data_IF_139105329202
#
_entry.id   IF_139105329202
#
_cell.length_a   1.000
_cell.length_b   1.000
_cell.length_c   1.000
_cell.angle_alpha   90.00
_cell.angle_beta   90.00
_cell.angle_gamma   90.00
#
_symmetry.space_group_name_H-M   'P 1'
#
loop_
_entity.id
_entity.type
_entity.pdbx_description
1 polymer ?
#
# COMPACT_ATOMS: atom_id res chain seq x y z
N UNK A 1 -33.62 45.96 -10.98
CA UNK A 1 -32.86 45.05 -11.87
C UNK A 1 -31.27 44.67 -11.27
N UNK A 2 -30.84 45.38 -9.85
CA UNK A 2 -30.15 44.40 -9.42
C UNK A 2 -30.23 43.15 -8.67
N UNK A 3 -31.21 43.05 -7.83
CA UNK A 3 -31.75 41.91 -7.42
C UNK A 3 -31.49 40.03 -8.19
N UNK A 4 -32.00 40.38 -9.20
CA UNK A 4 -32.18 39.48 -10.22
C UNK A 4 -31.00 39.09 -10.86
N UNK A 5 -29.98 39.71 -10.73
CA UNK A 5 -28.88 39.35 -10.69
C UNK A 5 -27.85 39.01 -9.48
N UNK A 6 -28.45 39.30 -8.75
CA UNK A 6 -28.29 38.68 -7.53
C UNK A 6 -28.74 37.48 -6.92
N UNK A 7 -29.85 37.20 -7.17
CA UNK A 7 -30.35 35.54 -7.17
C UNK A 7 -30.12 35.04 -8.41
N UNK A 8 -29.34 34.95 -9.38
CA UNK A 8 -28.57 34.11 -10.26
C UNK A 8 -27.21 33.64 -9.61
N UNK A 9 -26.93 34.97 -9.19
CA UNK A 9 -25.07 34.79 -8.40
C UNK A 9 -24.96 34.02 -7.48
N UNK A 10 -26.45 33.35 -6.55
CA UNK A 10 -26.30 32.63 -5.51
C UNK A 10 -26.92 31.30 -5.95
N UNK A 11 -27.22 31.09 -7.03
CA UNK A 11 -27.78 29.80 -7.62
C UNK A 11 -26.57 29.22 -8.23
N UNK A 12 -25.75 29.72 -9.09
CA UNK A 12 -24.87 29.62 -9.61
C UNK A 12 -23.65 28.85 -8.56
N UNK A 13 -23.46 29.72 -7.27
CA UNK A 13 -22.49 29.19 -6.43
C UNK A 13 -22.87 28.17 -5.99
N UNK A 14 -24.09 28.29 -5.83
CA UNK A 14 -24.77 27.00 -4.51
C UNK A 14 -24.65 25.69 -5.84
N UNK A 15 -24.96 25.82 -7.01
CA UNK A 15 -24.79 24.68 -7.89
C UNK A 15 -23.20 23.84 -7.77
N UNK A 16 -22.14 25.05 -7.90
CA UNK A 16 -20.61 24.58 -7.84
C UNK A 16 -20.27 23.90 -6.48
N UNK A 17 -21.00 24.28 -5.60
CA UNK A 17 -20.94 23.54 -4.25
C UNK A 17 -21.04 22.17 -4.35
N UNK A 18 -22.25 21.33 -4.72
CA UNK A 18 -22.81 20.22 -4.94
C UNK A 18 -21.81 18.90 -5.91
N UNK A 19 -21.25 20.20 -6.89
CA UNK A 19 -20.74 19.01 -7.77
C UNK A 19 -19.70 18.35 -6.73
N UNK A 20 -18.69 18.93 -6.10
CA UNK A 20 -17.08 18.84 -5.68
C UNK A 20 -17.13 17.28 -4.48
N UNK A 21 -18.50 16.88 -4.11
CA UNK A 21 -18.66 15.78 -3.28
C UNK A 21 -18.28 14.69 -4.05
N UNK A 22 -18.48 14.25 -5.13
CA UNK A 22 -18.66 13.07 -6.01
C UNK A 22 -17.18 12.53 -7.05
N UNK A 23 -16.17 12.95 -6.46
CA UNK A 23 -14.89 12.30 -7.05
C UNK A 23 -14.82 10.88 -7.05
N UNK A 24 -15.26 9.56 -7.91
CA UNK A 24 -14.90 8.41 -7.85
C UNK A 24 -13.50 8.38 -7.57
N UNK A 25 -13.44 7.62 -6.97
CA UNK A 25 -12.15 7.13 -6.30
C UNK A 25 -11.52 6.54 -7.01
N UNK A 26 -10.41 6.71 -7.89
CA UNK A 26 -10.14 5.75 -9.25
C UNK A 26 -9.66 4.34 -7.92
N UNK A 27 -10.51 3.05 -9.18
CA UNK A 27 -10.04 2.21 -8.68
C UNK A 27 -8.32 1.63 -9.87
N UNK A 28 -7.12 1.45 -8.82
CA UNK A 28 -5.89 1.06 -9.54
C UNK A 28 -5.96 0.13 -9.95
N UNK A 29 -6.86 -0.75 -10.62
CA UNK A 29 -6.23 -1.35 -11.78
C UNK A 29 -6.04 -2.68 -11.51
N UNK A 30 -5.31 -2.92 -9.76
CA UNK A 30 -4.39 -4.00 -9.37
C UNK A 30 -5.26 -4.76 -9.19
N UNK A 31 -4.68 -6.60 -9.15
CA UNK A 31 -5.61 -7.41 -9.04
C UNK A 31 -4.71 -8.07 -7.87
N UNK A 32 -5.55 -8.91 -7.37
CA UNK A 32 -5.43 -9.87 -6.02
C UNK A 32 -4.50 -9.02 -4.49
N UNK A 33 -4.84 -7.86 -4.47
CA UNK A 33 -4.14 -7.06 -3.25
C UNK A 33 -5.25 -7.50 -1.93
N UNK A 34 -5.17 -8.62 -1.42
CA UNK A 34 -5.36 -9.14 0.03
C UNK A 34 -5.04 -8.56 1.38
N UNK A 35 -4.22 -7.62 1.12
CA UNK A 35 -3.69 -6.56 2.55
C UNK A 35 -3.85 -5.46 2.46
N UNK A 36 -3.42 -4.59 1.34
CA UNK A 36 -2.89 -3.48 0.95
C UNK A 36 -4.40 -3.06 0.22
N UNK A 37 -4.91 -2.10 0.79
CA UNK A 37 -5.78 -1.06 0.22
C UNK A 37 -6.03 -1.36 -1.07
N UNK A 38 -7.13 -1.94 -2.15
CA UNK A 38 -7.53 -1.90 -3.48
C UNK A 38 -7.09 -0.28 -4.01
N UNK A 39 -7.46 0.33 -3.67
CA UNK A 39 -7.97 2.09 -4.02
C UNK A 39 -5.50 2.34 -3.87
N UNK A 40 -5.52 1.86 -3.24
CA UNK A 40 -3.44 2.29 -3.30
C UNK A 40 -2.84 3.16 -4.63
N UNK A 41 -2.80 3.97 -4.36
CA UNK A 41 -2.17 4.45 -5.79
C UNK A 41 -1.02 3.50 -6.28
N UNK A 42 -0.42 4.13 -7.29
CA UNK A 42 0.61 3.17 -8.52
C UNK A 42 1.81 3.72 -7.60
N UNK A 43 2.09 4.69 -7.42
CA UNK A 43 3.13 5.35 -6.57
C UNK A 43 3.24 4.74 -4.83
N UNK A 44 2.58 4.34 -4.52
CA UNK A 44 2.28 4.24 -2.96
C UNK A 44 3.00 2.72 -3.23
N UNK A 45 1.73 1.71 -3.80
CA UNK A 45 2.09 0.33 -3.83
C UNK A 45 3.63 -0.11 -4.38
N UNK A 46 4.46 1.03 -5.35
CA UNK A 46 5.69 0.95 -5.74
C UNK A 46 6.51 0.67 -4.38
N UNK A 47 5.92 2.09 -3.86
CA UNK A 47 6.87 2.40 -2.36
C UNK A 47 7.00 1.26 -2.03
N UNK A 48 5.93 0.91 -0.95
CA UNK A 48 5.63 -0.14 -0.52
C UNK A 48 6.37 -1.76 -0.68
N UNK A 49 6.56 -2.04 -2.31
CA UNK A 49 7.20 -2.97 -2.45
C UNK A 49 9.21 -2.79 -2.50
N UNK A 50 9.42 -1.54 -3.18
CA UNK A 50 11.02 -0.80 -2.80
C UNK A 50 11.03 -1.46 -1.57
N UNK A 51 9.81 -0.40 -0.45
CA UNK A 51 10.87 -0.83 1.20
C UNK A 51 10.58 -2.54 1.24
N UNK A 52 10.22 -3.47 0.67
CA UNK A 52 10.36 -4.57 0.78
C UNK A 52 11.47 -5.41 0.30
N UNK A 53 12.14 -4.77 -0.55
CA UNK A 53 12.98 -5.00 -1.43
C UNK A 53 14.53 -4.94 -0.44
N UNK A 54 14.34 -3.41 0.25
CA UNK A 54 15.25 -2.97 0.82
C UNK A 54 15.79 -3.65 2.33
N UNK A 55 14.31 -4.17 2.90
CA UNK A 55 14.08 -4.49 4.37
C UNK A 55 14.19 -6.25 4.03
N UNK A 56 14.31 -6.38 3.14
CA UNK A 56 14.59 -7.85 2.33
C UNK A 56 16.37 -8.68 2.18
N UNK A 57 16.20 -7.67 1.70
CA UNK A 57 17.80 -7.76 0.43
C UNK A 57 17.82 -8.45 -0.73
N UNK A 58 16.37 -8.68 -1.27
CA UNK A 58 15.30 -9.27 -1.98
C UNK A 58 15.12 -8.87 -3.53
N UNK A 59 15.48 -9.22 -5.06
CA UNK A 59 14.15 -8.48 -5.87
C UNK A 59 13.22 -9.00 -5.89
N UNK A 60 12.42 -8.44 -6.76
CA UNK A 60 10.84 -8.60 -7.30
C UNK A 60 10.30 -10.13 -7.59
N UNK A 61 11.20 -10.92 -8.28
CA UNK A 61 11.02 -12.22 -8.32
C UNK A 61 11.37 -13.38 -7.61
N UNK A 62 11.84 -12.98 -6.31
CA UNK A 62 11.62 -13.79 -4.87
C UNK A 62 10.23 -14.07 -4.57
N UNK A 63 9.52 -12.82 -4.44
CA UNK A 63 7.94 -12.94 -4.45
C UNK A 63 7.37 -13.56 -5.48
N UNK A 64 7.38 -12.54 -6.53
CA UNK A 64 6.15 -12.62 -7.94
C UNK A 64 7.06 -13.61 -8.39
N UNK A 65 5.73 -14.01 -9.14
CA UNK A 65 5.83 -15.23 -9.91
C UNK A 65 6.42 -14.84 -11.54
N UNK A 66 6.57 -15.59 -12.54
CA UNK A 66 6.79 -15.21 -13.93
C UNK A 66 5.74 -15.27 -14.45
N UNK A 67 5.30 -14.71 -15.84
CA UNK A 67 4.35 -14.74 -16.38
C UNK A 67 4.02 -16.03 -17.13
N UNK A 68 3.12 -16.30 -17.44
CA UNK A 68 2.47 -17.90 -17.82
C UNK A 68 2.76 -17.47 -19.62
N UNK A 69 2.62 -16.55 -20.23
CA UNK A 69 2.51 -15.91 -21.24
C UNK A 69 4.11 -15.34 -21.90
N UNK A 70 4.76 -14.75 -21.39
CA UNK A 70 6.10 -14.15 -21.75
C UNK A 70 6.77 -14.39 -20.27
N UNK A 71 7.99 -15.37 -20.36
CA UNK A 71 9.04 -15.48 -19.37
C UNK A 71 10.08 -14.18 -18.64
N UNK A 72 10.44 -13.18 -19.60
CA UNK A 72 10.35 -11.95 -19.17
C UNK A 72 9.96 -10.98 -18.54
N UNK A 73 8.53 -11.27 -18.33
CA UNK A 73 7.26 -10.35 -17.74
C UNK A 73 7.31 -11.44 -16.23
N UNK A 74 6.84 -10.48 -15.52
CA UNK A 74 5.86 -11.15 -14.05
C UNK A 74 4.68 -10.97 -14.07
N UNK A 75 4.23 -12.20 -13.42
CA UNK A 75 2.75 -12.01 -13.18
C UNK A 75 2.56 -11.23 -11.28
N UNK A 76 2.61 -9.94 -11.27
CA UNK A 76 2.32 -9.65 -9.83
C UNK A 76 1.14 -9.75 -8.95
N UNK A 77 0.18 -10.36 -10.19
CA UNK A 77 -0.96 -10.82 -9.67
C UNK A 77 -1.09 -12.40 -8.68
N UNK A 78 -0.37 -13.46 -9.91
CA UNK A 78 -0.37 -14.87 -9.29
C UNK A 78 0.15 -14.74 -7.98
N UNK A 79 -0.42 -16.18 -7.53
CA UNK A 79 0.04 -16.66 -5.97
C UNK A 79 0.61 -18.08 -5.90
N UNK A 80 1.13 -18.54 -7.48
CA UNK A 80 2.29 -19.76 -7.78
C UNK A 80 3.25 -19.89 -6.67
N UNK A 81 3.93 -18.40 -6.60
CA UNK A 81 5.35 -18.40 -6.18
C UNK A 81 4.82 -17.93 -4.49
N UNK A 82 4.82 -18.87 -3.33
CA UNK A 82 4.38 -19.10 -2.00
C UNK A 82 5.29 -18.12 -0.93
N UNK A 83 6.24 -17.62 -1.27
CA UNK A 83 7.16 -16.04 -0.66
C UNK A 83 5.77 -15.29 -0.56
N UNK A 84 4.97 -15.13 -1.52
CA UNK A 84 4.13 -14.12 -1.70
C UNK A 84 3.45 -14.24 -0.29
N UNK A 85 2.84 -15.45 -0.02
CA UNK A 85 1.90 -15.56 0.92
C UNK A 85 2.37 -15.13 2.32
N UNK A 86 3.82 -15.77 2.41
CA UNK A 86 4.62 -16.02 3.24
C UNK A 86 4.43 -13.88 3.63
N UNK A 87 4.60 -13.39 2.51
CA UNK A 87 4.90 -11.80 2.84
C UNK A 87 4.02 -11.18 3.24
N UNK A 88 2.40 -11.59 2.68
CA UNK A 88 1.12 -11.34 3.47
C UNK A 88 0.96 -11.26 4.64
N UNK A 89 1.33 -13.00 5.11
CA UNK A 89 1.26 -13.27 6.89
C UNK A 89 2.19 -12.56 7.57
N UNK A 90 3.63 -11.89 6.91
CA UNK A 90 4.19 -11.00 7.85
C UNK A 90 3.54 -10.00 7.99
N UNK A 91 3.01 -9.22 6.83
CA UNK A 91 2.30 -7.84 6.56
C UNK A 91 1.18 -7.73 7.96
N UNK A 92 0.43 -8.48 7.90
CA UNK A 92 -0.57 -8.52 8.53
C UNK A 92 -0.02 -8.79 10.11
N UNK A 93 1.60 -9.64 10.77
CA UNK A 93 1.68 -10.29 11.95
C UNK A 93 2.03 -8.02 12.06
N UNK A 94 3.09 -7.53 11.36
CA UNK A 94 3.42 -6.24 11.50
C UNK A 94 2.68 -5.25 11.96
N UNK A 95 1.48 -5.62 10.98
CA UNK A 95 0.48 -4.78 11.53
C UNK A 95 -0.23 -4.27 13.12
N UNK A 96 -0.81 -6.38 13.29
CA UNK A 96 -0.83 -6.07 14.51
C UNK A 96 -0.25 -6.45 15.33
N UNK A 97 1.24 -6.38 15.37
CA UNK A 97 2.42 -5.47 16.48
C UNK A 97 2.02 -4.11 16.59
N UNK A 98 2.19 -3.41 15.32
CA UNK A 98 2.04 -1.82 15.32
C UNK A 98 0.40 -1.63 15.65
N UNK A 99 -0.39 -2.46 15.75
CA UNK A 99 -1.58 -1.82 16.11
C UNK A 99 -1.62 -2.16 17.56
N UNK A 100 -1.79 -3.09 18.47
CA UNK A 100 -1.29 -3.90 19.73
C UNK A 100 -0.65 -2.65 20.83
N UNK A 101 0.56 -2.33 20.04
CA UNK A 101 2.03 -2.22 21.17
C UNK A 101 2.39 -0.54 21.09
N UNK A 102 1.71 0.18 19.53
CA UNK A 102 2.31 1.39 19.43
C UNK A 102 1.36 2.23 19.13
N UNK A 103 0.17 1.69 19.17
CA UNK A 103 -1.43 2.56 19.27
C UNK A 103 -1.60 3.81 17.86
N UNK A 104 -2.66 3.87 17.43
CA UNK A 104 -2.94 4.42 15.64
C UNK A 104 -3.12 6.00 15.00
N UNK A 105 -2.32 6.49 16.45
CA UNK A 105 -2.31 8.11 16.79
C UNK A 105 -1.06 8.96 16.15
N UNK A 106 0.11 7.84 15.91
CA UNK A 106 1.25 7.66 16.26
C UNK A 106 1.56 8.63 14.47
N UNK A 107 1.65 9.59 13.93
CA UNK A 107 1.75 9.95 12.83
C UNK A 107 3.24 9.57 12.11
N UNK A 108 3.86 9.37 11.06
CA UNK A 108 4.33 8.89 10.68
C UNK A 108 5.70 9.78 11.01
N UNK A 109 6.78 8.74 12.22
CA UNK A 109 7.57 9.64 12.59
C UNK A 109 7.76 9.37 14.59
N UNK A 110 6.71 9.35 14.64
CA UNK A 110 6.17 9.57 16.50
C UNK A 110 6.71 8.31 17.28
N UNK A 111 6.87 7.39 16.78
CA UNK A 111 7.24 6.40 17.81
C UNK A 111 8.11 5.07 16.41
N UNK A 112 9.18 4.73 16.40
CA UNK A 112 9.48 3.44 16.01
C UNK A 112 8.50 2.26 15.84
N UNK A 113 8.00 1.99 14.40
CA UNK A 113 6.57 0.99 14.49
C UNK A 113 7.95 -0.01 13.90
N UNK A 114 7.53 -1.33 14.71
CA UNK A 114 8.01 -2.69 13.79
C UNK A 114 7.86 -2.16 12.58
N UNK A 115 8.87 -3.10 11.58
CA UNK A 115 9.02 -2.68 10.49
C UNK A 115 9.23 -4.42 9.77
N UNK A 116 9.48 -4.21 8.78
CA UNK A 116 10.28 -5.31 7.55
C UNK A 116 11.56 -5.10 8.29
N UNK A 117 12.09 -4.29 8.32
CA UNK A 117 14.13 -3.66 8.31
C UNK A 117 13.97 -4.53 9.82
N UNK A 118 12.99 -4.26 11.30
CA UNK A 118 13.55 -4.21 12.59
C UNK A 118 13.74 -5.62 12.60
N UNK A 119 13.67 -6.76 11.85
CA UNK A 119 13.81 -8.39 11.82
C UNK A 119 14.85 -8.84 10.97
N UNK A 120 14.04 -8.52 9.32
CA UNK A 120 15.10 -8.52 8.41
C UNK A 120 16.72 -8.25 7.95
N UNK A 121 16.91 -6.85 8.72
CA UNK A 121 17.64 -6.27 8.75
C UNK A 121 18.51 -6.22 7.16
N UNK A 122 18.07 -5.92 6.01
CA UNK A 122 18.64 -6.59 4.58
C UNK A 122 18.68 -7.87 4.32
N UNK A 123 18.18 -9.20 4.97
CA UNK A 123 18.11 -10.21 4.75
C UNK A 123 17.26 -10.85 4.75
N UNK A 124 17.18 -12.04 3.70
CA UNK A 124 15.88 -12.54 3.39
C UNK A 124 15.45 -13.73 4.46
N UNK A 125 16.47 -13.98 5.36
CA UNK A 125 16.20 -14.55 6.53
C UNK A 125 16.22 -13.25 7.39
N UNK A 126 15.54 -13.08 8.38
CA UNK A 126 16.47 -12.89 10.23
C UNK A 126 17.03 -13.93 10.73
N UNK A 127 18.37 -12.76 11.59
CA UNK A 127 19.32 -13.85 12.23
C UNK A 127 18.62 -14.12 13.64
N UNK A 128 18.93 -15.96 13.72
CA UNK A 128 18.35 -16.81 14.91
C UNK A 128 18.96 -15.86 15.86
N UNK A 129 18.49 -15.58 17.22
CA UNK A 129 18.84 -15.46 18.48
C UNK A 129 19.83 -16.76 18.59
N UNK A 130 21.52 -15.89 18.33
CA UNK A 130 22.15 -16.69 19.06
C UNK A 130 23.62 -17.58 17.78
N UNK A 131 23.20 -17.22 16.67
CA UNK A 131 23.58 -17.71 15.71
C UNK A 131 23.82 -17.60 14.16
N UNK A 132 24.91 -16.35 13.35
CA UNK A 132 25.20 -16.41 12.00
C UNK A 132 25.05 -17.11 11.32
#
# INVERSE_FOLDING_TARGET
MSYRKILIFSAVAGMIFTMSGFMPKEESGFKNLKVLPKNISKENLGRVMDEFKVALGVRCSFCHAPSKTDPKKMDFASDENKHKDVARNMMRMTARINKKYFHKDLKAGDLPQVTCMTCHNGKKEPARPGGS
#
